data_IF_146355151098
#
_entry.id   IF_146355151098
#
_cell.length_a   1.000
_cell.length_b   1.000
_cell.length_c   1.000
_cell.angle_alpha   90.00
_cell.angle_beta   90.00
_cell.angle_gamma   90.00
#
_symmetry.space_group_name_H-M   'P 1'
#
loop_
_entity.id
_entity.type
_entity.pdbx_description
1 polymer ?
#
# COMPACT_ATOMS: atom_id res chain seq x y z
N UNK A 1 1.93 21.39 -18.15
CA UNK A 1 2.24 20.97 -17.00
C UNK A 1 1.52 19.60 -16.72
N UNK A 2 2.57 18.36 -17.47
CA UNK A 2 1.95 17.04 -17.50
C UNK A 2 1.76 16.67 -16.00
N UNK A 3 0.38 16.24 -16.06
CA UNK A 3 0.24 15.91 -14.45
C UNK A 3 0.85 14.51 -13.92
N UNK A 4 1.54 14.25 -12.87
CA UNK A 4 2.26 13.10 -12.84
C UNK A 4 1.53 12.23 -12.89
N UNK A 5 1.36 10.81 -13.51
CA UNK A 5 0.76 9.61 -13.35
C UNK A 5 1.11 8.71 -11.74
N UNK A 6 -0.38 9.18 -11.67
CA UNK A 6 -0.43 8.64 -10.55
C UNK A 6 0.22 9.48 -9.01
N UNK A 7 -0.28 8.60 -7.53
CA UNK A 7 0.41 9.73 -6.63
C UNK A 7 1.34 8.42 -5.67
N UNK A 8 2.27 8.39 -6.51
CA UNK A 8 3.09 7.33 -5.75
C UNK A 8 4.65 7.45 -6.39
N UNK A 9 6.04 7.37 -5.70
CA UNK A 9 7.34 7.74 -5.93
C UNK A 9 7.54 7.06 -7.83
N UNK A 10 7.44 8.17 -8.65
CA UNK A 10 7.92 7.28 -10.25
C UNK A 10 9.00 6.74 -10.37
N UNK A 11 9.72 7.00 -9.03
CA UNK A 11 11.56 6.56 -9.70
C UNK A 11 11.48 4.93 -9.16
N UNK A 12 9.91 4.30 -8.80
CA UNK A 12 10.07 3.07 -8.35
C UNK A 12 10.20 1.94 -8.94
N UNK A 13 9.20 2.41 -10.43
CA UNK A 13 9.65 1.64 -11.51
C UNK A 13 10.63 1.55 -12.24
N UNK A 14 11.72 2.88 -12.04
CA UNK A 14 13.35 2.89 -12.36
C UNK A 14 14.19 1.78 -11.99
N UNK A 15 13.91 1.59 -10.39
CA UNK A 15 14.74 0.67 -9.61
C UNK A 15 13.89 -0.81 -10.51
N UNK A 16 12.55 -1.05 -10.00
CA UNK A 16 12.06 -2.05 -9.68
C UNK A 16 12.34 -2.87 -11.44
N UNK A 17 11.86 -2.59 -11.80
CA UNK A 17 11.62 -2.78 -13.42
C UNK A 17 13.42 -3.89 -14.14
N UNK A 18 14.44 -3.02 -13.93
CA UNK A 18 15.56 -3.98 -13.69
C UNK A 18 15.82 -5.14 -13.10
N UNK A 19 15.62 -4.97 -12.05
CA UNK A 19 15.53 -5.74 -10.74
C UNK A 19 14.77 -7.29 -11.22
N UNK A 20 13.65 -6.75 -11.69
CA UNK A 20 12.82 -7.80 -11.89
C UNK A 20 13.09 -9.23 -12.69
N UNK A 21 14.08 -9.39 -13.54
CA UNK A 21 14.88 -10.97 -14.27
C UNK A 21 15.91 -11.51 -13.28
N UNK A 22 16.03 -10.87 -11.90
CA UNK A 22 17.00 -11.09 -10.73
C UNK A 22 16.22 -11.91 -9.85
N UNK A 23 14.66 -11.31 -9.82
CA UNK A 23 13.79 -11.13 -8.44
C UNK A 23 13.39 -12.74 -9.06
N UNK A 24 13.03 -12.78 -10.36
CA UNK A 24 12.59 -14.17 -11.11
C UNK A 24 13.69 -15.23 -11.10
N UNK A 25 14.57 -15.27 -11.78
CA UNK A 25 15.91 -15.73 -11.65
C UNK A 25 16.05 -16.93 -9.89
N UNK A 26 16.01 -15.88 -9.00
CA UNK A 26 16.47 -16.22 -7.74
C UNK A 26 14.98 -16.51 -6.86
N UNK A 27 14.34 -16.30 -7.32
CA UNK A 27 12.89 -16.86 -6.52
C UNK A 27 12.59 -15.88 -5.26
N UNK A 28 12.77 -14.57 -5.66
CA UNK A 28 12.75 -13.36 -4.54
C UNK A 28 11.63 -12.83 -4.29
N UNK A 29 10.93 -12.93 -3.18
CA UNK A 29 9.68 -12.49 -3.03
C UNK A 29 9.85 -11.04 -2.51
N UNK A 30 8.90 -10.13 -3.01
CA UNK A 30 8.73 -8.42 -2.92
C UNK A 30 7.92 -7.78 -2.09
N UNK A 31 7.68 -7.03 -0.74
CA UNK A 31 6.88 -6.54 -0.51
C UNK A 31 7.13 -5.33 -0.44
N UNK A 32 6.14 -4.55 -0.70
CA UNK A 32 6.72 -2.40 -0.47
C UNK A 32 5.82 -1.82 -0.41
N UNK A 33 6.09 -0.94 0.21
CA UNK A 33 5.31 0.00 1.00
C UNK A 33 5.11 1.55 -0.01
N UNK A 34 4.55 1.42 -1.15
CA UNK A 34 5.13 2.18 -2.07
C UNK A 34 3.76 3.05 -2.93
N UNK A 35 2.31 2.06 -2.96
CA UNK A 35 1.15 2.19 -3.36
C UNK A 35 1.00 3.97 -2.89
N UNK A 36 1.44 4.31 -2.01
CA UNK A 36 0.98 5.81 -1.25
C UNK A 36 -0.58 6.20 -1.57
N UNK A 37 -0.97 6.97 -2.69
CA UNK A 37 -2.54 7.11 -2.51
C UNK A 37 -2.66 6.49 -3.73
N UNK A 38 -2.40 5.59 -4.77
CA UNK A 38 -2.72 4.71 -5.67
C UNK A 38 -2.16 3.36 -6.02
N UNK A 39 -2.25 2.29 -4.96
CA UNK A 39 -1.65 1.45 -4.59
C UNK A 39 -1.76 0.31 -6.02
N UNK A 40 -3.24 0.58 -6.25
CA UNK A 40 -3.94 -0.06 -7.66
C UNK A 40 -3.16 0.29 -8.71
N UNK A 41 -3.05 1.71 -9.26
CA UNK A 41 -2.18 1.92 -10.19
C UNK A 41 -1.43 1.55 -10.64
N UNK A 42 -0.21 1.70 -8.85
CA UNK A 42 0.87 0.96 -9.29
C UNK A 42 1.65 -0.67 -8.96
N UNK A 43 0.77 -1.47 -8.63
CA UNK A 43 0.24 -2.60 -8.70
C UNK A 43 0.07 -3.06 -10.63
N UNK A 44 -0.68 -2.38 -10.84
CA UNK A 44 -0.88 -2.65 -12.25
C UNK A 44 -0.13 -2.11 -13.36
N UNK A 45 1.26 -0.99 -13.19
CA UNK A 45 2.19 -0.67 -13.82
C UNK A 45 3.14 -1.69 -13.73
N UNK A 46 3.03 -2.59 -12.58
CA UNK A 46 4.14 -3.47 -11.60
C UNK A 46 3.63 -4.75 -12.63
N UNK A 47 2.69 -5.11 -12.50
CA UNK A 47 2.35 -6.21 -13.76
C UNK A 47 2.31 -6.19 -15.10
N UNK A 48 1.76 -5.23 -15.69
CA UNK A 48 2.02 -4.88 -17.47
C UNK A 48 3.89 -4.69 -17.47
N UNK A 49 4.54 -3.91 -16.50
CA UNK A 49 5.75 -4.40 -16.68
C UNK A 49 6.88 -5.67 -17.03
N UNK A 50 5.76 -6.68 -15.47
CA UNK A 50 6.12 -8.14 -15.62
C UNK A 50 6.01 -8.76 -16.54
N UNK A 51 4.58 -8.79 -17.24
CA UNK A 51 4.15 -8.89 -18.29
C UNK A 51 5.00 -8.65 -19.83
N UNK A 52 5.35 -7.58 -20.10
CA UNK A 52 6.09 -7.01 -20.88
C UNK A 52 7.95 -7.80 -21.16
N UNK A 53 8.08 -8.17 -20.06
CA UNK A 53 9.44 -8.70 -19.92
C UNK A 53 9.28 -10.15 -19.59
N UNK A 54 7.84 -10.64 -20.11
CA UNK A 54 7.56 -12.10 -19.66
C UNK A 54 7.83 -12.81 -18.67
N UNK A 55 7.81 -12.92 -17.50
CA UNK A 55 8.51 -13.16 -16.01
C UNK A 55 7.22 -14.16 -15.71
N UNK A 56 7.40 -14.78 -15.01
CA UNK A 56 6.36 -15.82 -14.25
C UNK A 56 6.03 -15.36 -13.16
N UNK A 57 6.03 -13.57 -12.44
CA UNK A 57 5.96 -12.94 -11.58
C UNK A 57 4.79 -13.21 -11.02
N UNK A 58 3.61 -13.20 -10.02
CA UNK A 58 2.17 -12.65 -9.51
C UNK A 58 2.44 -11.68 -8.67
N UNK A 59 1.92 -10.39 -9.08
CA UNK A 59 1.61 -9.54 -8.49
C UNK A 59 0.22 -9.49 -7.43
N UNK A 60 0.57 -8.95 -6.25
CA UNK A 60 -0.86 -8.59 -5.56
C UNK A 60 -0.82 -7.08 -4.62
N UNK A 61 -1.61 -6.80 -4.27
CA UNK A 61 -1.48 -5.04 -3.70
C UNK A 61 -2.40 -5.59 -2.56
N UNK A 62 -2.19 -4.48 -1.56
CA UNK A 62 -2.72 -4.68 -0.16
C UNK A 62 -2.73 -3.00 -0.15
N UNK A 63 -4.41 -2.90 0.12
CA UNK A 63 -5.23 -1.74 0.15
C UNK A 63 -6.47 -2.11 1.85
N UNK A 64 -7.13 -0.22 1.86
CA UNK A 64 -8.17 -0.25 3.16
C UNK A 64 -7.41 0.66 4.22
N UNK A 65 -6.35 1.43 3.56
CA UNK A 65 -5.61 1.98 4.88
C UNK A 65 -5.94 3.20 4.93
N UNK A 66 -6.85 3.97 3.37
CA UNK A 66 -7.37 5.27 3.01
C UNK A 66 -9.00 5.20 4.01
N UNK A 67 -9.18 6.03 5.24
CA UNK A 67 -9.87 5.59 5.87
C UNK A 67 -10.69 6.82 6.63
N UNK A 68 -10.43 8.32 5.49
CA UNK A 68 -11.15 9.48 5.91
C UNK A 68 -12.54 9.58 6.13
N UNK A 69 -12.96 8.64 5.44
CA UNK A 69 -14.30 9.02 5.66
C UNK A 69 -15.25 8.21 6.92
N UNK A 70 -14.14 7.05 7.39
CA UNK A 70 -14.49 6.33 8.76
C UNK A 70 -14.12 7.43 9.50
N UNK A 71 -12.43 8.27 9.95
CA UNK A 71 -12.40 9.17 10.46
C UNK A 71 -13.33 10.10 10.87
N UNK A 72 -13.94 11.10 9.39
CA UNK A 72 -14.83 11.74 9.97
C UNK A 72 -16.24 11.42 10.53
N UNK A 73 -16.85 10.38 9.95
CA UNK A 73 -17.99 9.60 10.69
C UNK A 73 -17.89 9.66 12.13
N UNK A 74 -16.48 9.09 12.59
CA UNK A 74 -15.94 8.55 14.18
C UNK A 74 -15.94 10.21 15.28
N UNK A 75 -15.44 11.15 14.10
CA UNK A 75 -15.32 12.78 14.67
C UNK A 75 -17.09 13.16 15.07
N UNK A 76 -17.82 13.09 14.01
CA UNK A 76 -18.97 13.09 14.18
C UNK A 76 -19.66 12.71 15.71
N UNK A 77 -19.58 11.44 15.30
CA UNK A 77 -20.19 10.34 16.63
C UNK A 77 -19.57 10.65 18.11
N UNK A 78 -18.45 11.62 18.38
CA UNK A 78 -17.64 12.52 19.24
C UNK A 78 -16.72 12.12 19.86
N UNK A 79 -15.91 11.06 19.29
CA UNK A 79 -14.90 10.16 19.12
C UNK A 79 -13.22 11.27 19.21
N UNK A 80 -12.73 11.13 20.50
CA UNK A 80 -11.65 12.07 20.49
C UNK A 80 -10.09 11.56 19.90
N UNK A 81 -9.85 11.94 19.08
CA UNK A 81 -8.51 11.57 18.07
C UNK A 81 -7.24 11.98 18.94
N UNK A 82 -6.93 11.79 20.08
CA UNK A 82 -5.73 11.61 20.67
C UNK A 82 -4.29 12.17 19.78
N UNK A 83 -3.46 13.04 19.70
CA UNK A 83 -2.39 12.94 19.33
C UNK A 83 -1.12 12.55 19.94
N UNK A 84 -0.42 10.95 19.67
CA UNK A 84 0.45 10.25 21.02
C UNK A 84 1.72 11.00 21.25
N UNK A 85 1.74 12.43 20.27
CA UNK A 85 3.11 13.04 20.46
C UNK A 85 2.57 14.23 21.72
N UNK A 86 2.02 14.92 21.46
CA UNK A 86 1.54 15.78 22.01
C UNK A 86 0.20 15.76 22.92
N UNK A 87 -0.19 14.77 23.36
CA UNK A 87 -1.62 14.70 24.28
C UNK A 87 -2.94 15.95 23.83
N UNK A 88 -2.62 16.45 22.87
CA UNK A 88 -3.62 17.12 22.56
C UNK A 88 -4.45 16.48 21.46
N UNK A 89 -6.15 16.69 21.13
CA UNK A 89 -6.89 15.80 20.53
C UNK A 89 -7.05 16.86 19.08
N UNK A 90 -7.50 15.73 18.08
CA UNK A 90 -7.57 16.89 17.13
C UNK A 90 -8.55 17.95 17.08
N UNK A 91 -9.73 17.78 17.40
CA UNK A 91 -10.34 18.75 17.37
C UNK A 91 -10.32 20.20 17.84
N UNK A 92 -9.16 20.51 18.68
CA UNK A 92 -8.06 21.29 18.95
C UNK A 92 -7.09 21.87 18.34
N UNK A 93 -6.98 21.40 16.94
CA UNK A 93 -5.97 21.53 16.05
C UNK A 93 -6.07 22.44 14.97
N UNK A 94 -7.24 23.12 15.30
CA UNK A 94 -7.88 24.39 14.39
C UNK A 94 -7.89 24.48 12.88
N UNK A 95 -7.82 22.91 12.39
CA UNK A 95 -7.90 22.55 10.83
C UNK A 95 -8.96 21.37 10.66
N UNK A 96 -9.53 21.58 9.69
CA UNK A 96 -9.98 20.19 8.70
C UNK A 96 -9.23 19.06 8.22
N UNK A 97 -9.96 18.01 8.98
CA UNK A 97 -8.67 16.96 8.26
C UNK A 97 -9.51 16.46 7.13
N UNK A 98 -8.57 16.16 5.99
CA UNK A 98 -8.91 16.37 4.81
C UNK A 98 -8.70 15.25 3.69
N UNK A 99 -7.44 14.48 4.75
CA UNK A 99 -7.58 12.88 4.35
C UNK A 99 -6.89 12.02 5.41
N UNK A 100 -7.01 10.59 5.46
CA UNK A 100 -6.46 10.13 6.69
C UNK A 100 -5.93 8.51 6.41
N UNK A 101 -4.85 7.97 7.10
CA UNK A 101 -4.38 6.61 7.09
C UNK A 101 -4.17 6.36 8.04
N UNK A 102 -4.28 4.82 7.81
CA UNK A 102 -3.76 3.44 8.80
C UNK A 102 -2.72 3.15 8.36
N UNK A 103 -2.07 2.65 9.54
CA UNK A 103 -1.18 1.73 8.94
C UNK A 103 -1.58 -0.21 9.49
N UNK A 104 -2.23 -0.59 8.46
CA UNK A 104 -2.24 -1.89 8.08
C UNK A 104 -1.52 -2.93 9.12
N UNK A 105 -0.32 -3.12 8.76
CA UNK A 105 0.56 -4.04 9.44
C UNK A 105 0.74 -5.06 8.18
N UNK A 106 1.60 -6.09 8.67
CA UNK A 106 1.77 -7.34 7.99
C UNK A 106 0.54 -8.07 7.57
N UNK A 107 -0.47 -8.11 7.91
CA UNK A 107 -1.11 -9.85 8.07
C UNK A 107 -1.66 -9.32 6.31
N UNK A 108 -2.13 -8.13 5.92
CA UNK A 108 -2.45 -8.50 3.97
C UNK A 108 -1.47 -8.68 3.05
N UNK A 109 -0.10 -8.53 3.62
CA UNK A 109 1.05 -9.25 2.89
C UNK A 109 1.75 -10.71 3.09
N UNK A 110 1.32 -10.82 4.51
CA UNK A 110 1.50 -12.15 5.14
C UNK A 110 0.06 -13.22 4.16
N UNK A 111 -1.03 -12.97 3.74
CA UNK A 111 -1.98 -13.52 3.08
C UNK A 111 -2.00 -13.62 1.46
N UNK A 112 -1.59 -12.58 0.79
CA UNK A 112 -1.33 -12.60 -0.09
C UNK A 112 0.15 -13.55 -0.91
N UNK A 113 1.33 -13.75 -0.03
CA UNK A 113 2.40 -14.48 0.05
C UNK A 113 1.87 -15.86 0.11
N UNK A 114 0.93 -16.24 0.92
CA UNK A 114 0.34 -17.48 0.88
C UNK A 114 -0.39 -17.82 -0.01
N UNK A 115 -0.66 -17.00 -0.61
CA UNK A 115 -1.88 -17.11 -2.13
C UNK A 115 -0.83 -17.09 -3.41
N UNK A 116 0.51 -16.92 -3.01
CA UNK A 116 1.24 -17.28 -4.21
C UNK A 116 1.58 -15.97 -5.03
N UNK A 117 1.82 -15.22 -4.48
CA UNK A 117 2.23 -13.66 -4.47
C UNK A 117 3.91 -13.88 -4.93
N UNK A 118 4.51 -13.15 -5.64
CA UNK A 118 5.71 -13.07 -5.73
C UNK A 118 6.55 -11.50 -5.41
N UNK A 119 5.10 -10.97 -5.94
CA UNK A 119 5.19 -9.01 -5.52
C UNK A 119 3.85 -8.49 -4.74
N UNK A 120 4.15 -7.97 -3.63
CA UNK A 120 2.93 -7.65 -2.90
C UNK A 120 3.03 -5.82 -3.07
N UNK A 121 2.62 -5.31 -3.74
CA UNK A 121 2.43 -3.70 -3.19
C UNK A 121 1.47 -3.27 -2.33
N UNK A 122 1.93 -2.55 -1.44
CA UNK A 122 1.08 -1.62 -0.61
C UNK A 122 0.88 -0.25 -0.62
N UNK A 123 -0.67 -0.10 0.07
CA UNK A 123 -0.60 1.26 0.76
C UNK A 123 0.08 1.68 1.98
N UNK A 124 -0.53 2.14 2.56
CA UNK A 124 0.13 2.03 4.22
C UNK A 124 0.08 0.77 4.99
N UNK A 125 1.51 0.28 5.02
CA UNK A 125 1.36 -0.72 6.22
C UNK A 125 2.39 -0.30 7.16
N UNK A 126 3.46 0.29 6.72
CA UNK A 126 3.87 0.69 8.19
C UNK A 126 4.95 2.08 8.15
N UNK A 127 4.86 3.05 9.13
CA UNK A 127 5.87 4.39 9.58
C UNK A 127 7.03 3.90 9.44
N UNK A 128 8.03 4.46 8.92
CA UNK A 128 9.64 4.94 8.81
C UNK A 128 10.42 3.24 8.82
N UNK A 129 9.51 2.17 9.42
CA UNK A 129 10.60 1.05 9.95
C UNK A 129 9.20 -0.09 9.59
N UNK A 130 10.74 -0.92 9.14
CA UNK A 130 9.51 -2.21 8.21
C UNK A 130 9.38 -3.07 9.59
N UNK A 131 9.21 -3.16 10.57
CA UNK A 131 8.41 -3.84 11.19
C UNK A 131 7.09 -3.87 11.62
N UNK A 132 6.16 -5.36 10.91
CA UNK A 132 4.98 -5.31 11.01
C UNK A 132 4.63 -5.50 12.13
N UNK A 133 3.82 -4.77 12.98
CA UNK A 133 2.99 -4.96 13.76
C UNK A 133 1.55 -5.29 13.49
N UNK A 134 0.69 -6.28 14.33
CA UNK A 134 -0.07 -7.14 13.73
C UNK A 134 -1.51 -6.53 14.12
N UNK A 135 -2.79 -6.74 13.11
CA UNK A 135 -4.43 -6.97 13.36
C UNK A 135 -5.14 -5.51 13.08
N UNK A 136 -5.55 -5.96 11.75
CA UNK A 136 -6.90 -5.23 11.52
C UNK A 136 -6.89 -6.06 10.34
N UNK A 137 -8.52 -5.90 9.44
CA UNK A 137 -8.94 -6.31 8.69
C UNK A 137 -8.23 -5.59 7.13
N UNK A 138 -7.69 -6.60 6.36
CA UNK A 138 -7.21 -5.26 4.86
C UNK A 138 -7.66 -6.01 3.92
N UNK A 139 -8.06 -5.48 2.95
CA UNK A 139 -8.75 -5.47 1.35
C UNK A 139 -7.21 -6.14 0.93
N UNK A 140 -7.48 -7.41 0.52
CA UNK A 140 -6.74 -7.72 -0.67
C UNK A 140 -7.67 -8.40 -1.93
N UNK A 141 -6.53 -7.43 -3.07
CA UNK A 141 -6.63 -7.24 -3.99
C UNK A 141 -6.20 -8.25 -4.96
N UNK A 142 -6.82 -9.37 -5.16
CA UNK A 142 -5.68 -10.48 -6.24
C UNK A 142 -6.10 -10.07 -7.90
N UNK A 143 -4.84 -9.69 -8.44
CA UNK A 143 -5.01 -9.41 -9.77
C UNK A 143 -4.88 -10.72 -10.46
N UNK A 144 -5.76 -11.64 -11.11
CA UNK A 144 -6.28 -12.83 -11.77
C UNK A 144 -5.84 -12.72 -13.07
N UNK A 145 -5.21 -12.67 -13.91
CA UNK A 145 -5.15 -12.87 -15.54
C UNK A 145 -5.91 -14.04 -15.93
N UNK A 146 -6.85 -13.93 -15.99
CA UNK A 146 -7.60 -15.17 -17.05
C UNK A 146 -6.91 -15.15 -18.24
N UNK A 147 -6.87 -16.31 -18.29
CA UNK A 147 -6.30 -17.28 -19.72
C UNK A 147 -7.41 -16.81 -20.53
#
# INVERSE_FOLDING_TARGET
>A
MEEPMGLFDPTFMENLAPALPDISRKGIKVAVNAGACDTRLLARLVEDEVKKQNLPLHVAYVEGDEVTGTVNKLIGEGEAFLSLMTGEVLQNWGYTPIYAQCYLGGAGIAEALRHGADIVVCGRVADAAPTPAYGGMVGIGKMTSTR
#
